data_IF_485946889704
#
_entry.id   IF_485946889704
#
_cell.length_a   1.000
_cell.length_b   1.000
_cell.length_c   1.000
_cell.angle_alpha   90.00
_cell.angle_beta   90.00
_cell.angle_gamma   90.00
#
_symmetry.space_group_name_H-M   'P 1'
#
loop_
_entity.id
_entity.type
_entity.pdbx_description
1 polymer ?
#
# COMPACT_ATOMS: atom_id res chain seq x y z
N UNK A 1 21.71 -13.78 4.64
CA UNK A 1 20.91 -14.88 3.86
C UNK A 1 21.24 -15.72 3.20
N UNK A 2 20.86 -16.82 2.78
CA UNK A 2 21.34 -17.35 2.16
C UNK A 2 20.60 -17.40 0.24
N UNK A 3 21.51 -17.64 -0.14
CA UNK A 3 20.52 -17.72 -2.14
C UNK A 3 19.25 -17.89 -2.41
N UNK A 4 18.66 -19.44 -1.83
CA UNK A 4 17.55 -19.51 -1.37
C UNK A 4 16.49 -18.72 -0.96
N UNK A 5 16.62 -18.38 0.13
CA UNK A 5 15.66 -17.53 0.93
C UNK A 5 15.76 -16.14 0.06
N UNK A 6 17.17 -15.45 -0.27
CA UNK A 6 17.16 -14.73 -1.49
C UNK A 6 16.41 -14.60 -2.67
N UNK A 7 16.19 -15.56 -3.54
CA UNK A 7 15.55 -15.93 -4.82
C UNK A 7 13.91 -15.80 -4.24
N UNK A 8 13.45 -16.43 -2.96
CA UNK A 8 12.08 -16.86 -2.90
C UNK A 8 11.58 -14.92 -2.35
N UNK A 9 12.35 -14.20 -1.85
CA UNK A 9 12.17 -12.67 -1.63
C UNK A 9 12.21 -12.03 -2.94
N UNK A 10 13.14 -12.24 -4.02
CA UNK A 10 12.93 -11.49 -5.25
C UNK A 10 11.73 -11.69 -6.10
N UNK A 11 11.66 -13.24 -6.04
CA UNK A 11 9.95 -13.58 -6.58
C UNK A 11 8.87 -13.15 -5.92
N UNK A 12 8.72 -12.86 -4.67
CA UNK A 12 7.78 -12.48 -3.74
C UNK A 12 7.91 -10.75 -4.03
N UNK A 13 8.42 -9.76 -4.08
CA UNK A 13 8.68 -8.74 -5.11
C UNK A 13 8.53 -8.37 -5.48
N UNK A 14 8.59 -9.41 -7.28
CA UNK A 14 8.16 -9.30 -8.39
C UNK A 14 6.38 -9.57 -8.57
N UNK A 15 6.21 -10.63 -7.68
CA UNK A 15 4.84 -10.78 -7.74
C UNK A 15 4.10 -9.35 -6.75
N UNK A 16 4.46 -9.03 -6.02
CA UNK A 16 3.87 -7.87 -5.36
C UNK A 16 3.39 -6.23 -6.05
N UNK A 17 4.54 -6.21 -6.91
CA UNK A 17 5.13 -5.63 -8.27
C UNK A 17 4.10 -5.93 -9.28
N UNK A 18 3.97 -6.69 -9.22
CA UNK A 18 3.11 -6.93 -10.60
C UNK A 18 1.45 -6.66 -10.06
N UNK A 19 0.98 -7.19 -8.91
CA UNK A 19 -0.13 -7.20 -8.29
C UNK A 19 -0.87 -5.44 -8.41
N UNK A 20 0.25 -4.81 -7.70
CA UNK A 20 0.08 -3.60 -7.66
C UNK A 20 0.26 -2.89 -9.57
N UNK A 21 0.89 -3.26 -9.99
CA UNK A 21 0.50 -2.61 -11.52
C UNK A 21 -1.08 -3.46 -12.12
N UNK A 22 -1.25 -4.55 -12.13
CA UNK A 22 -2.68 -4.97 -12.42
C UNK A 22 -3.73 -4.19 -11.28
N UNK A 23 -3.59 -4.26 -10.11
CA UNK A 23 -4.35 -3.41 -9.57
C UNK A 23 -4.45 -1.87 -10.19
N UNK A 24 -3.09 -1.37 -10.20
CA UNK A 24 -3.30 0.36 -11.30
C UNK A 24 -3.60 0.57 -12.47
N UNK A 25 -3.88 -0.96 -13.05
CA UNK A 25 -4.29 -0.84 -14.27
C UNK A 25 -6.08 -0.87 -14.32
N UNK A 26 -6.58 -1.49 -13.74
CA UNK A 26 -7.66 -1.80 -13.19
C UNK A 26 -8.84 -0.78 -12.66
N UNK A 27 -7.52 0.33 -11.90
CA UNK A 27 -7.68 2.02 -11.51
C UNK A 27 -8.06 2.28 -12.65
N UNK A 28 -7.33 2.84 -13.76
CA UNK A 28 -7.34 3.71 -14.42
C UNK A 28 -8.11 3.30 -15.45
N UNK A 29 -8.66 1.88 -15.32
CA UNK A 29 -10.48 1.79 -16.47
C UNK A 29 -11.47 1.67 -15.77
N UNK A 30 -11.10 1.76 -14.34
CA UNK A 30 -12.69 2.66 -13.68
C UNK A 30 -12.68 3.92 -13.32
N UNK A 31 -11.88 4.50 -13.40
CA UNK A 31 -11.97 6.12 -13.67
C UNK A 31 -12.11 6.49 -15.11
N UNK A 32 -11.79 5.71 -16.15
CA UNK A 32 -12.34 5.71 -17.35
C UNK A 32 -13.81 5.87 -17.69
N UNK A 33 -14.32 4.44 -17.21
CA UNK A 33 -15.96 4.43 -16.98
C UNK A 33 -16.58 4.92 -16.02
N UNK A 34 -15.66 5.93 -15.22
CA UNK A 34 -16.56 6.59 -13.86
C UNK A 34 -17.19 5.60 -13.26
N UNK A 35 -16.69 4.46 -12.79
CA UNK A 35 -16.49 3.16 -11.84
C UNK A 35 -16.24 4.04 -10.55
N UNK A 36 -16.77 4.59 -9.67
CA UNK A 36 -16.26 5.02 -8.37
C UNK A 36 -16.30 3.44 -7.32
N UNK A 37 -16.75 2.77 -7.11
CA UNK A 37 -16.41 1.89 -6.62
C UNK A 37 -15.46 0.76 -7.17
N UNK A 38 -15.21 0.62 -8.35
CA UNK A 38 -14.00 0.02 -9.15
C UNK A 38 -12.68 0.92 -8.81
N UNK A 39 -13.01 2.16 -8.91
CA UNK A 39 -11.47 3.19 -8.29
C UNK A 39 -11.46 2.86 -6.73
N UNK A 40 -12.47 2.87 -6.07
CA UNK A 40 -12.05 2.53 -4.62
C UNK A 40 -11.47 1.18 -4.30
N UNK A 41 -12.04 0.00 -4.73
CA UNK A 41 -11.79 -1.18 -4.91
C UNK A 41 -10.26 -1.40 -5.06
N UNK A 42 -9.32 -0.66 -6.25
CA UNK A 42 -8.66 -0.99 -7.18
C UNK A 42 -7.46 0.20 -6.65
N UNK A 43 -7.54 0.67 -5.79
CA UNK A 43 -6.61 2.16 -5.21
C UNK A 43 -6.80 1.23 -4.05
N UNK A 44 -7.41 0.62 -2.83
CA UNK A 44 -7.17 0.10 -1.84
C UNK A 44 -6.40 -1.20 -2.37
N UNK A 45 -6.39 -2.30 -3.17
CA UNK A 45 -6.21 -3.36 -3.59
C UNK A 45 -4.64 -2.93 -4.12
N UNK A 46 -4.25 -1.78 -4.93
CA UNK A 46 -2.82 -1.50 -5.22
C UNK A 46 -1.77 -0.95 -3.95
N UNK A 47 -2.62 0.03 -3.25
CA UNK A 47 -2.08 0.20 -1.97
C UNK A 47 -1.64 -1.32 -1.02
N UNK A 48 -2.84 -1.79 -0.70
CA UNK A 48 -2.15 -3.30 -0.05
C UNK A 48 -0.92 -3.85 -0.77
N UNK A 49 -0.90 -4.13 -1.98
CA UNK A 49 -0.07 -4.72 -2.81
C UNK A 49 1.32 -4.13 -2.75
N UNK A 50 1.80 -2.81 -2.63
CA UNK A 50 2.39 -1.97 -2.64
C UNK A 50 3.11 -1.91 -1.35
N UNK A 51 2.01 -1.97 -0.29
CA UNK A 51 2.70 -1.60 1.32
C UNK A 51 3.15 -3.20 1.43
N UNK A 52 2.59 -4.41 1.16
CA UNK A 52 3.95 -5.53 0.82
C UNK A 52 4.94 -5.38 0.95
N UNK A 53 5.48 -5.06 -1.12
CA UNK A 53 6.93 -4.56 -1.17
C UNK A 53 7.42 -3.64 0.02
N UNK A 54 6.78 -2.20 0.44
CA UNK A 54 7.50 -1.92 1.56
C UNK A 54 7.63 -2.39 2.68
N UNK A 55 6.70 -3.28 2.88
CA UNK A 55 7.41 -4.01 4.17
C UNK A 55 8.47 -5.22 4.06
N UNK A 56 8.55 -6.28 2.89
CA UNK A 56 9.70 -6.58 1.98
C UNK A 56 10.79 -5.86 2.06
N UNK A 57 10.77 -4.80 2.22
CA UNK A 57 12.15 -3.88 1.90
C UNK A 57 12.64 -3.01 2.66
N UNK A 58 11.48 -2.52 3.76
CA UNK A 58 11.45 -1.68 4.77
C UNK A 58 10.96 -2.27 6.30
N UNK A 59 10.86 -3.15 6.46
CA UNK A 59 10.09 -4.39 7.79
C UNK A 59 10.30 -2.87 9.00
N UNK A 60 9.06 -3.42 9.51
CA UNK A 60 9.06 -2.25 11.16
C UNK A 60 9.88 -3.16 12.25
N UNK A 61 9.66 -4.96 11.79
CA UNK A 61 10.07 -5.57 13.08
C UNK A 61 11.91 -5.75 12.67
N UNK A 62 12.48 -5.21 14.15
CA UNK A 62 13.74 -5.75 14.08
C UNK A 62 14.48 -7.22 14.01
N UNK A 63 13.76 -8.14 14.20
CA UNK A 63 14.38 -9.10 13.54
C UNK A 63 14.56 -9.21 11.98
N UNK A 64 13.86 -8.55 11.12
CA UNK A 64 13.68 -8.87 9.66
C UNK A 64 14.55 -7.49 9.23
N UNK A 65 14.77 -6.70 9.81
CA UNK A 65 16.01 -5.44 9.48
C UNK A 65 17.06 -5.99 8.20
N UNK A 66 17.59 -6.62 8.84
CA UNK A 66 18.89 -6.93 8.61
C UNK A 66 18.58 -7.69 7.12
N UNK A 67 17.33 -8.46 6.46
CA UNK A 67 16.75 -9.13 5.88
C UNK A 67 16.57 -7.96 4.51
N UNK A 68 15.72 -6.72 4.90
CA UNK A 68 15.65 -5.24 4.24
C UNK A 68 16.56 -4.62 3.84
N UNK A 69 17.82 -5.01 4.71
CA UNK A 69 19.51 -4.26 4.37
C UNK A 69 19.89 -4.81 2.92
N UNK A 70 20.01 -6.22 3.41
CA UNK A 70 20.47 -6.95 2.11
C UNK A 70 19.80 -6.82 1.21
N UNK A 71 18.46 -7.14 0.74
CA UNK A 71 17.30 -6.90 -0.01
C UNK A 71 17.96 -5.67 -0.69
N UNK A 72 17.42 -4.56 -0.20
CA UNK A 72 17.78 -2.99 -0.92
C UNK A 72 19.19 -2.92 -1.87
N UNK A 73 20.63 -3.23 -0.51
CA UNK A 73 21.69 -3.13 -1.58
C UNK A 73 22.07 -3.78 -2.63
N UNK A 74 21.31 -4.89 -2.77
CA UNK A 74 21.21 -5.70 -4.19
C UNK A 74 20.62 -5.52 -5.13
N UNK A 75 19.31 -4.41 -4.83
CA UNK A 75 18.45 -3.65 -5.71
C UNK A 75 19.06 -2.03 -6.05
N UNK A 76 20.08 -1.82 -4.94
CA UNK A 76 20.42 -0.92 -5.41
C UNK A 76 20.01 0.43 -5.03
N UNK A 77 18.83 -0.13 -4.02
CA UNK A 77 18.06 0.75 -3.68
C UNK A 77 18.25 2.08 -2.31
N UNK A 78 18.03 3.39 -2.58
CA UNK A 78 18.41 4.15 -1.47
C UNK A 78 17.80 4.00 -0.13
N UNK A 79 18.10 4.24 1.13
CA UNK A 79 17.14 4.26 2.53
C UNK A 79 16.12 5.35 2.12
N UNK A 80 15.94 6.38 2.02
CA UNK A 80 15.25 7.51 1.72
C UNK A 80 14.54 7.12 0.48
N UNK A 81 13.74 6.02 0.10
CA UNK A 81 12.40 5.68 -0.65
C UNK A 81 11.29 5.85 -0.04
N UNK A 82 10.49 6.39 -1.45
CA UNK A 82 8.51 6.62 -1.04
C UNK A 82 7.72 5.66 -0.26
N UNK A 83 7.83 4.55 -1.01
CA UNK A 83 7.47 3.09 -0.14
C UNK A 83 8.49 2.88 1.57
N UNK A 84 9.40 3.38 1.85
CA UNK A 84 9.61 3.41 3.21
C UNK A 84 9.45 4.02 4.10
N UNK A 85 8.19 4.75 3.67
CA UNK A 85 7.43 5.56 4.66
C UNK A 85 6.96 4.73 5.41
N UNK A 86 7.03 4.31 7.11
CA UNK A 86 6.90 3.38 7.99
C UNK A 86 5.03 3.46 8.33
N UNK A 87 4.44 4.35 7.96
CA UNK A 87 2.96 4.61 8.23
C UNK A 87 2.58 3.97 6.83
N UNK A 88 2.88 3.62 5.92
CA UNK A 88 2.99 3.03 4.34
C UNK A 88 2.61 1.73 4.66
N UNK A 89 4.14 1.54 5.20
CA UNK A 89 4.70 0.09 5.16
C UNK A 89 3.93 -0.85 6.41
N UNK A 90 3.26 -0.30 7.71
CA UNK A 90 2.41 -0.45 8.47
C UNK A 90 0.81 -0.37 8.03
N UNK A 91 0.66 -0.42 6.98
CA UNK A 91 -0.97 0.48 6.40
C UNK A 91 -1.99 -0.99 7.44
N UNK A 92 -1.58 -2.29 6.80
CA UNK A 92 -2.31 -3.28 7.16
C UNK A 92 -1.78 -3.89 8.32
N UNK A 93 -0.78 -3.81 8.63
CA UNK A 93 -0.19 -4.07 9.77
C UNK A 93 -1.12 -3.80 10.74
N UNK A 94 -1.78 -4.72 11.70
CA UNK A 94 -2.93 -4.65 13.13
C UNK A 94 -4.06 -3.41 12.69
N UNK A 95 -5.00 -4.01 11.23
CA UNK A 95 -5.80 -3.32 10.52
C UNK A 95 -6.85 -2.75 11.47
N UNK A 96 -7.17 -4.25 12.26
CA UNK A 96 -8.76 -4.25 13.34
C UNK A 96 -8.06 -2.79 14.10
N UNK A 97 -6.68 -3.24 14.91
CA UNK A 97 -6.49 -2.07 16.15
C UNK A 97 -6.76 -0.70 15.29
N UNK A 98 -6.08 -0.50 14.31
CA UNK A 98 -6.16 0.62 13.71
C UNK A 98 -7.43 0.98 13.20
N UNK A 99 -8.56 0.45 12.81
CA UNK A 99 -9.83 0.74 12.45
C UNK A 99 -10.61 1.15 14.10
N UNK A 100 -9.84 0.53 14.72
CA UNK A 100 -10.87 0.67 16.22
C UNK A 100 -10.39 2.28 16.85
N UNK A 101 -8.98 2.73 16.55
CA UNK A 101 -8.44 3.89 17.09
C UNK A 101 -8.78 4.96 16.11
N UNK A 102 -8.90 4.73 14.69
CA UNK A 102 -9.60 5.40 13.80
C UNK A 102 -11.05 5.84 14.03
N UNK A 103 -11.90 5.27 14.48
CA UNK A 103 -13.43 5.42 14.91
C UNK A 103 -13.64 5.95 16.60
N UNK A 104 -11.87 5.52 17.00
CA UNK A 104 -12.50 6.36 18.93
C UNK A 104 -11.77 7.86 18.38
N UNK A 105 -11.28 7.74 17.46
CA UNK A 105 -10.72 9.50 17.38
C UNK A 105 -11.48 10.58 16.27
N UNK A 106 -12.56 9.77 15.72
CA UNK A 106 -13.42 10.26 14.49
C UNK A 106 -14.82 10.55 15.54
N UNK A 107 -14.59 9.98 16.52
CA UNK A 107 -16.24 9.83 17.52
C UNK A 107 -16.65 11.81 17.60
N UNK A 108 -17.68 12.01 17.01
CA UNK A 108 -19.02 12.76 17.27
C UNK A 108 -18.30 13.85 16.27
N UNK A 109 -17.28 13.71 15.22
CA UNK A 109 -17.33 14.28 14.14
C UNK A 109 -18.08 13.81 12.73
N UNK A 110 -18.52 14.81 11.84
CA UNK A 110 -18.50 14.60 10.10
C UNK A 110 -17.76 13.43 9.50
N UNK A 111 -18.01 12.34 9.50
CA UNK A 111 -16.95 11.22 8.51
C UNK A 111 -17.82 11.65 7.06
N UNK A 112 -16.80 11.52 6.10
CA UNK A 112 -16.86 11.16 4.60
C UNK A 112 -16.24 9.70 4.22
N UNK A 113 -17.66 8.71 4.16
CA UNK A 113 -17.00 7.71 3.01
C UNK A 113 -17.16 7.56 1.84
N UNK A 114 -16.17 6.91 1.22
CA UNK A 114 -16.43 6.72 -0.15
C UNK A 114 -16.78 7.99 -1.22
N UNK A 115 -15.45 8.64 -1.81
CA UNK A 115 -16.06 9.53 -2.71
C UNK A 115 -14.62 9.43 -3.67
N UNK A 116 -15.02 9.62 -5.19
CA UNK A 116 -13.93 10.09 -5.92
C UNK A 116 -14.03 11.26 -6.56
N UNK A 117 -13.68 12.18 -6.29
CA UNK A 117 -13.94 13.63 -7.24
C UNK A 117 -12.82 14.48 -6.97
N UNK A 118 -12.96 16.00 -6.96
CA UNK A 118 -12.50 16.98 -6.34
C UNK A 118 -13.10 17.40 -5.04
N UNK A 119 -12.27 17.53 -4.02
CA UNK A 119 -12.42 17.49 -2.46
C UNK A 119 -13.05 18.51 -2.74
N UNK A 120 -12.79 19.94 -3.46
CA UNK A 120 -13.53 21.21 -3.24
C UNK A 120 -14.82 21.32 -3.65
N UNK A 121 -15.29 20.08 -4.46
CA UNK A 121 -17.02 19.87 -5.01
C UNK A 121 -17.90 19.82 -3.73
N UNK A 122 -17.18 18.79 -2.61
CA UNK A 122 -17.52 18.86 -1.31
C UNK A 122 -18.02 19.44 -0.29
N UNK A 123 -19.28 19.87 -0.51
CA UNK A 123 -19.64 21.20 0.67
C UNK A 123 -20.05 20.76 2.07
N UNK A 124 -19.10 20.35 2.46
CA UNK A 124 -19.01 19.80 3.81
C UNK A 124 -17.98 20.81 4.93
N UNK A 125 -18.85 21.97 5.64
CA UNK A 125 -18.17 22.73 6.00
C UNK A 125 -17.74 21.74 7.71
N UNK A 126 -16.52 22.32 8.00
CA UNK A 126 -16.38 21.24 9.04
C UNK A 126 -15.36 20.24 8.88
N UNK A 127 -15.21 19.20 7.98
CA UNK A 127 -14.39 18.04 7.57
C UNK A 127 -13.45 18.06 7.26
N UNK A 128 -12.50 17.37 8.84
CA UNK A 128 -11.29 17.03 8.68
C UNK A 128 -10.84 16.00 7.78
N UNK A 129 -9.03 16.22 7.69
CA UNK A 129 -8.69 15.13 6.67
C UNK A 129 -9.18 13.88 7.62
N UNK A 130 -8.61 13.94 8.90
CA UNK A 130 -8.91 12.54 9.91
C UNK A 130 -9.82 11.92 9.53
N UNK A 131 -10.82 12.83 9.21
CA UNK A 131 -12.05 12.16 9.36
C UNK A 131 -12.77 11.54 7.62
N UNK A 132 -12.15 11.10 6.53
CA UNK A 132 -12.11 10.89 5.69
C UNK A 132 -11.53 9.55 5.60
N UNK A 133 -12.39 8.28 5.53
CA UNK A 133 -12.40 7.06 5.63
C UNK A 133 -11.67 6.65 3.93
N UNK A 134 -12.35 6.98 3.08
CA UNK A 134 -11.93 6.60 1.55
C UNK A 134 -12.10 7.92 0.59
N UNK A 135 -11.13 8.26 -0.14
CA UNK A 135 -11.54 9.09 -1.09
C UNK A 135 -10.32 9.37 -2.14
N UNK A 136 -10.56 9.23 -3.48
CA UNK A 136 -9.71 9.74 -4.44
C UNK A 136 -9.82 11.09 -5.10
N UNK A 137 -8.92 12.34 -4.86
CA UNK A 137 -9.19 13.37 -5.81
C UNK A 137 -8.30 13.35 -6.82
N UNK A 138 -9.38 13.50 -7.94
CA UNK A 138 -9.47 13.40 -9.39
C UNK A 138 -8.32 14.14 -9.97
N UNK A 139 -8.09 15.66 -9.10
CA UNK A 139 -7.52 16.75 -9.44
C UNK A 139 -5.75 16.33 -9.15
N UNK A 140 -5.79 16.01 -7.75
CA UNK A 140 -4.19 15.66 -7.08
C UNK A 140 -3.41 14.44 -7.32
N UNK A 141 -4.63 12.86 -7.82
CA UNK A 141 -4.28 11.96 -7.72
C UNK A 141 -3.48 11.15 -6.12
N UNK A 142 -4.20 11.83 -5.42
CA UNK A 142 -4.39 11.50 -3.93
C UNK A 142 -5.54 10.45 -3.63
N UNK A 143 -4.90 9.45 -3.34
CA UNK A 143 -5.91 8.57 -2.47
C UNK A 143 -5.82 8.54 -1.29
N UNK A 144 -6.83 8.70 -0.23
CA UNK A 144 -7.03 9.03 0.93
C UNK A 144 -7.43 7.68 1.52
N UNK A 145 -6.79 7.16 2.49
CA UNK A 145 -7.29 5.85 3.72
C UNK A 145 -7.45 6.16 4.99
N UNK A 146 -8.18 6.64 5.30
CA UNK A 146 -8.50 7.03 6.91
C UNK A 146 -7.43 7.68 7.47
N UNK A 147 -7.90 9.26 6.49
CA UNK A 147 -6.86 10.53 6.79
C UNK A 147 -5.59 10.44 6.08
N UNK A 148 -5.35 9.37 6.10
CA UNK A 148 -3.55 9.36 5.06
C UNK A 148 -4.21 9.64 4.08
N UNK A 149 -3.33 9.91 2.90
CA UNK A 149 -3.17 10.55 1.69
C UNK A 149 -1.88 9.89 0.60
N UNK A 150 -1.81 9.07 -0.33
CA UNK A 150 -0.94 8.31 -1.09
C UNK A 150 -1.18 8.98 -2.38
N UNK A 151 -0.17 9.49 -3.20
CA UNK A 151 0.08 10.41 -4.35
C UNK A 151 -0.01 8.84 -5.37
N UNK A 152 -1.16 8.69 -6.37
CA UNK A 152 -0.77 7.39 -7.20
C UNK A 152 -0.07 7.29 -8.21
N UNK A 153 0.27 8.53 -8.39
CA UNK A 153 1.49 8.42 -9.42
C UNK A 153 2.63 8.34 -8.77
N UNK A 154 3.35 8.85 -7.98
CA UNK A 154 4.58 8.16 -7.00
C UNK A 154 4.65 6.99 -6.76
N UNK A 155 3.50 6.66 -6.12
CA UNK A 155 3.20 5.27 -6.31
C UNK A 155 3.53 4.46 -7.37
N UNK A 156 2.85 4.66 -8.53
CA UNK A 156 3.20 3.34 -9.69
C UNK A 156 5.03 3.76 -10.26
N UNK A 157 5.29 5.32 -9.96
CA UNK A 157 6.74 5.25 -10.74
C UNK A 157 7.97 4.55 -9.15
N UNK A 158 7.73 4.70 -8.13
CA UNK A 158 8.03 3.55 -6.84
C UNK A 158 8.29 2.53 -7.66
N UNK A 159 6.63 1.83 -7.74
CA UNK A 159 6.81 0.31 -7.82
C UNK A 159 7.35 -0.30 -9.07
N UNK A 160 7.30 0.59 -10.36
CA UNK A 160 7.75 0.37 -11.56
C UNK A 160 9.57 0.38 -11.97
N UNK A 161 9.90 1.17 -10.58
CA UNK A 161 11.50 1.24 -10.45
C UNK A 161 11.61 -0.03 -9.91
N UNK A 162 10.93 -0.33 -8.51
CA UNK A 162 11.65 -1.67 -7.62
C UNK A 162 11.01 -3.17 -8.73
N UNK A 163 10.06 -2.86 -9.88
CA UNK A 163 9.73 -4.33 -10.32
C UNK A 163 11.26 -4.25 -11.59
N UNK A 164 11.26 -3.41 -12.28
CA UNK A 164 12.49 -3.59 -13.43
C UNK A 164 13.60 -3.88 -12.61
N UNK A 165 14.01 -2.76 -11.28
CA UNK A 165 15.38 -3.51 -10.58
C UNK A 165 15.31 -5.04 -10.30
N UNK A 166 14.67 -5.26 -10.38
CA UNK A 166 13.93 -7.23 -9.40
C UNK A 166 14.24 -7.84 -10.74
N UNK A 167 13.64 -7.63 -11.86
CA UNK A 167 13.08 -8.49 -12.91
C UNK A 167 14.73 -8.48 -13.21
N UNK A 168 15.99 -7.29 -13.72
CA UNK A 168 16.92 -7.40 -14.27
C UNK A 168 17.53 -8.33 -13.29
N UNK A 169 17.89 -8.56 -11.42
CA UNK A 169 18.82 -9.16 -10.98
C UNK A 169 18.20 -10.64 -10.81
N UNK A 170 17.19 -10.89 -11.18
CA UNK A 170 16.16 -12.46 -11.31
C UNK A 170 17.00 -13.31 -12.78
N UNK A 171 16.99 -12.07 -13.70
CA UNK A 171 17.64 -12.53 -15.04
C UNK A 171 19.17 -13.09 -14.72
N UNK A 172 19.65 -11.63 -13.95
CA UNK A 172 21.73 -11.88 -13.81
C UNK A 172 21.55 -13.34 -13.34
N UNK A 173 21.01 -13.90 -11.73
CA UNK A 173 20.64 -14.66 -11.43
C UNK A 173 20.72 -16.12 -12.43
N UNK A 174 19.38 -16.08 -12.87
CA UNK A 174 19.35 -17.09 -13.91
C UNK A 174 20.21 -17.23 -15.05
N UNK A 175 21.13 -16.54 -15.06
CA UNK A 175 21.72 -16.56 -16.44
C UNK A 175 23.34 -17.17 -16.02
N UNK A 176 23.60 -17.09 -14.73
CA UNK A 176 24.10 -17.47 -13.81
C UNK A 176 24.40 -19.20 -13.16
N UNK A 177 23.58 -19.50 -12.65
CA UNK A 177 23.22 -20.95 -13.17
C UNK A 177 23.19 -21.58 -14.18
N UNK A 178 22.36 -21.25 -15.44
CA UNK A 178 22.43 -21.87 -16.69
C UNK A 178 24.05 -22.38 -17.51
N UNK A 179 24.54 -20.39 -16.65
CA UNK A 179 26.43 -20.55 -17.50
C UNK A 179 27.09 -21.79 -16.27
N UNK A 180 27.05 -21.83 -15.18
CA UNK A 180 27.55 -23.03 -14.58
C UNK A 180 27.04 -24.46 -15.14
N UNK A 181 26.11 -24.66 -15.29
CA UNK A 181 25.50 -26.29 -15.41
C UNK A 181 25.82 -26.50 -16.79
N UNK A 182 26.54 -25.37 -17.79
CA UNK A 182 26.90 -25.38 -19.11
C UNK A 182 28.70 -25.67 -19.13
N UNK A 183 29.22 -25.47 -18.17
CA UNK A 183 30.76 -25.86 -18.67
C UNK A 183 30.96 -26.65 -17.29
N UNK A 184 29.92 -27.26 -16.41
CA UNK A 184 30.23 -28.88 -16.11
C UNK A 184 30.01 -30.17 -16.82
N UNK A 185 29.40 -29.99 -18.13
CA UNK A 185 28.95 -31.00 -18.70
C UNK A 185 30.12 -30.79 -19.61
N UNK A 186 31.74 -31.20 -19.45
CA UNK A 186 32.51 -31.51 -20.10
C UNK A 186 31.95 -33.71 -20.62
N UNK A 187 31.55 -33.96 -21.79
CA UNK A 187 31.98 -34.72 -22.38
C UNK A 187 31.38 -36.31 -21.72
N UNK A 188 31.36 -37.04 -21.41
CA UNK A 188 31.13 -38.26 -21.78
C UNK A 188 30.63 -38.76 -23.03
N UNK A 189 31.72 -39.68 -23.49
CA UNK A 189 31.69 -40.04 -25.26
C UNK A 189 30.33 -41.09 -25.34
N UNK A 190 29.61 -40.48 -25.93
CA UNK A 190 28.65 -41.06 -27.01
C UNK A 190 28.80 -42.75 -27.48
N UNK A 191 28.33 -43.94 -26.20
CA UNK A 191 28.44 -45.13 -27.28
C UNK A 191 26.49 -45.03 -27.62
N UNK A 192 27.32 -44.84 -28.99
CA UNK A 192 26.13 -45.33 -30.29
C UNK A 192 25.62 -46.31 -30.47
N UNK A 193 24.42 -46.94 -29.45
CA UNK A 193 23.58 -48.24 -30.28
C UNK A 193 22.25 -47.92 -30.11
N UNK A 194 21.98 -47.61 -31.15
CA UNK A 194 20.33 -47.44 -31.39
C UNK A 194 19.97 -48.60 -32.21
N UNK A 195 18.49 -49.36 -31.88
CA UNK A 195 18.22 -50.28 -32.67
C UNK A 195 16.40 -49.43 -33.30
N UNK A 196 15.87 -50.03 -34.27
CA UNK A 196 15.19 -49.17 -35.28
C UNK A 196 13.85 -48.50 -34.99
N UNK A 197 13.66 -47.42 -35.63
CA UNK A 197 12.15 -47.24 -35.67
C UNK A 197 11.32 -47.96 -36.16
N UNK A 198 10.07 -47.82 -35.13
CA UNK A 198 8.43 -48.50 -35.61
C UNK A 198 7.70 -46.83 -36.23
N UNK A 199 7.29 -46.77 -37.39
CA UNK A 199 6.24 -45.50 -37.85
C UNK A 199 5.08 -45.69 -36.84
N UNK A 200 4.00 -45.00 -37.63
CA UNK A 200 3.15 -43.94 -36.68
C UNK A 200 1.66 -44.35 -36.43
N UNK A 201 1.20 -43.96 -36.21
CA UNK A 201 -0.79 -44.28 -35.25
C UNK A 201 -1.04 -43.06 -35.43
N UNK A 202 -2.16 -42.83 -36.08
CA UNK A 202 -2.53 -41.50 -35.76
C UNK A 202 -3.70 -40.97 -34.65
N UNK A 203 -4.32 -39.86 -34.97
CA UNK A 203 -5.68 -39.11 -34.73
C UNK A 203 -6.10 -38.63 -33.54
N UNK A 204 -6.63 -37.51 -33.83
CA UNK A 204 -7.36 -36.42 -32.98
C UNK A 204 -6.91 -34.95 -32.75
N UNK A 205 -7.07 -34.39 -33.85
CA UNK A 205 -8.46 -33.50 -33.96
C UNK A 205 -9.28 -32.86 -32.72
N UNK A 206 -8.73 -31.88 -32.22
CA UNK A 206 -9.27 -31.01 -31.38
C UNK A 206 -10.04 -29.84 -32.06
N UNK A 207 -11.64 -30.39 -32.19
CA UNK A 207 -12.18 -28.73 -32.76
C UNK A 207 -12.10 -27.28 -32.04
N UNK A 208 -12.14 -25.89 -32.31
CA UNK A 208 -12.08 -24.89 -31.96
C UNK A 208 -13.47 -24.34 -31.47
N UNK A 209 -14.01 -24.68 -30.03
CA UNK A 209 -14.63 -24.00 -29.56
C UNK A 209 -15.76 -22.63 -29.72
N UNK A 210 -16.23 -22.52 -30.76
CA UNK A 210 -16.83 -21.10 -31.25
C UNK A 210 -18.50 -21.09 -30.43
N UNK A 211 -18.39 -20.08 -29.66
CA UNK A 211 -20.02 -19.13 -29.92
C UNK A 211 -21.47 -20.12 -29.48
N UNK A 212 -21.82 -19.89 -28.49
CA UNK A 212 -23.09 -18.86 -28.57
C UNK A 212 -23.69 -19.05 -27.02
N UNK A 213 -24.33 -17.94 -26.41
CA UNK A 213 -25.66 -17.33 -26.13
C UNK A 213 -25.43 -16.17 -25.87
N UNK A 214 -26.15 -15.33 -26.24
CA UNK A 214 -27.00 -13.66 -26.34
C UNK A 214 -28.31 -14.35 -25.97
N UNK A 215 -29.45 -14.07 -24.87
CA UNK A 215 -30.23 -14.32 -24.46
C UNK A 215 -30.94 -12.99 -24.01
N UNK A 216 -31.81 -12.53 -25.20
CA UNK A 216 -32.85 -11.53 -24.87
C UNK A 216 -34.06 -12.13 -24.66
N UNK A 217 -34.43 -11.66 -23.14
CA UNK A 217 -35.98 -11.54 -23.20
C UNK A 217 -36.29 -10.38 -22.15
N UNK A 218 -37.07 -9.18 -22.52
CA UNK A 218 -38.32 -8.92 -22.19
C UNK A 218 -38.83 -8.52 -20.70
N UNK A 219 -39.44 -7.08 -21.11
CA UNK A 219 -39.91 -6.49 -20.03
C UNK A 219 -41.03 -7.53 -19.59
N UNK A 220 -41.63 -7.20 -18.38
CA UNK A 220 -42.55 -6.77 -18.14
C UNK A 220 -43.02 -5.79 -16.91
N UNK A 221 -43.83 -4.53 -17.37
CA UNK A 221 -44.73 -3.57 -16.79
C UNK A 221 -45.49 -4.25 -15.45
N UNK A 222 -45.52 -3.09 -14.39
CA UNK A 222 -46.83 -2.73 -13.08
C UNK A 222 -47.17 -4.00 -12.63
N UNK A 223 -46.90 -3.99 -11.31
CA UNK A 223 -48.38 -3.11 -10.28
C UNK A 223 -47.81 -3.14 -9.19
N UNK A 224 -48.41 -1.56 -8.85
CA UNK A 224 -49.21 -1.74 -7.65
C UNK A 224 -48.11 -1.84 -6.29
N UNK A 225 -47.57 -0.88 -5.11
CA UNK A 225 -48.25 -0.61 -4.02
C UNK A 225 -49.08 -1.15 -3.16
N UNK A 226 -47.88 -1.49 -1.46
CA UNK A 226 -48.61 -2.05 -0.39
C UNK A 226 -47.92 -1.41 0.57
N UNK A 227 -48.83 -0.56 1.38
CA UNK A 227 -48.17 0.10 2.29
C UNK A 227 -48.14 -1.18 3.53
N UNK A 228 -47.68 -0.48 4.95
CA UNK A 228 -46.93 -1.61 5.76
C UNK A 228 -48.28 -2.01 6.84
N UNK A 229 -47.86 -3.33 7.43
CA UNK A 229 -48.48 -3.52 8.47
C UNK A 229 -48.08 -3.79 9.95
N UNK A 230 -48.80 -2.80 10.86
CA UNK A 230 -48.52 -2.39 12.16
C UNK A 230 -48.47 -4.32 12.76
N UNK A 231 -48.67 -4.17 14.06
CA UNK A 231 -48.43 -4.97 15.09
C UNK A 231 -47.51 -5.96 15.74
N UNK A 232 -47.10 -6.41 16.64
CA UNK A 232 -47.24 -6.09 18.03
C UNK A 232 -46.15 -6.14 18.90
N UNK A 233 -45.70 -5.61 20.15
CA UNK A 233 -45.50 -6.21 21.00
C UNK A 233 -46.33 -6.84 22.12
N UNK A 234 -45.64 -7.43 23.22
CA UNK A 234 -45.58 -7.39 24.41
C UNK A 234 -44.62 -7.90 25.61
N UNK A 235 -44.48 -7.10 26.43
CA UNK A 235 -44.42 -7.56 27.86
C UNK A 235 -42.78 -7.56 28.52
N UNK A 236 -42.42 -6.42 29.13
CA UNK A 236 -42.46 -6.57 30.57
C UNK A 236 -41.35 -7.53 31.02
N UNK A 237 -40.49 -7.51 31.41
CA UNK A 237 -40.08 -8.33 33.01
C UNK A 237 -39.26 -7.25 33.73
N UNK A 238 -39.70 -7.16 34.90
CA UNK A 238 -38.97 -6.60 35.99
C UNK A 238 -38.25 -6.74 37.07
N UNK A 239 -36.68 -6.89 37.46
CA UNK A 239 -36.19 -7.14 38.54
C UNK A 239 -35.15 -5.84 38.60
N UNK A 240 -35.04 -4.86 39.49
CA UNK A 240 -34.76 -4.78 41.37
C UNK A 240 -33.82 -5.44 41.25
N UNK A 241 -33.19 -5.16 42.44
CA UNK A 241 -32.46 -4.06 43.10
C UNK A 241 -30.54 -4.40 43.18
N UNK A 242 -30.15 -3.09 43.84
CA UNK A 242 -29.54 -2.79 44.50
C UNK A 242 -28.85 -3.96 45.13
N UNK A 243 -26.95 -3.40 44.89
CA UNK A 243 -26.04 -3.10 46.20
C UNK A 243 -25.19 -2.36 46.14
N UNK A 244 -25.29 -1.36 47.13
CA UNK A 244 -23.95 -0.44 47.66
C UNK A 244 -22.83 -1.40 48.03
N UNK A 245 -21.65 -1.28 47.40
CA UNK A 245 -20.77 -0.99 48.45
C UNK A 245 -19.46 0.42 48.16
N UNK A 246 -19.33 1.03 48.95
CA UNK A 246 -18.91 2.19 49.17
C UNK A 246 -17.04 1.94 50.33
N UNK A 247 -16.58 3.08 50.12
CA UNK A 247 -15.19 2.99 50.98
C UNK A 247 -14.26 2.09 50.82
N UNK A 248 -12.96 2.34 50.75
CA UNK A 248 -12.34 3.72 51.16
C UNK A 248 -10.72 4.20 50.55
N UNK A 249 -10.25 5.33 50.35
CA UNK A 249 -8.63 4.83 49.77
C UNK A 249 -8.05 5.27 51.09
N UNK A 250 -6.77 4.73 50.13
CA UNK A 250 -5.40 4.94 51.06
C UNK A 250 -4.26 4.78 49.88
N UNK A 251 -3.11 4.96 50.04
CA UNK A 251 -2.48 5.83 50.60
C UNK A 251 -1.57 6.98 49.91
N UNK A 252 -1.40 8.21 49.88
CA UNK A 252 0.18 9.21 49.35
C UNK A 252 0.83 8.70 49.24
N UNK A 253 2.38 8.55 48.56
CA UNK A 253 3.70 8.59 47.96
C UNK A 253 4.15 10.03 47.35
N UNK A 254 5.06 10.15 48.53
CA UNK A 254 5.75 11.64 48.26
C UNK A 254 6.19 12.10 46.76
N UNK A 255 6.47 13.48 46.55
CA UNK A 255 6.95 14.08 45.52
C UNK A 255 8.31 14.20 45.95
N UNK A 256 9.20 13.01 44.73
CA UNK A 256 10.73 13.07 44.71
C UNK A 256 11.09 14.64 43.96
N UNK A 257 11.62 15.57 44.68
CA UNK A 257 12.51 16.52 44.68
C UNK A 257 13.30 16.74 43.15
N UNK A 258 12.36 17.88 42.77
CA UNK A 258 13.67 19.09 42.31
C UNK A 258 15.00 18.94 41.96
N UNK A 259 15.26 18.91 40.68
CA UNK A 259 16.78 19.14 40.27
C UNK A 259 16.58 20.44 39.71
N UNK A 260 17.54 21.46 40.57
CA UNK A 260 18.01 22.95 40.27
C UNK A 260 18.60 22.81 38.94
N UNK A 261 17.69 24.60 38.51
CA UNK A 261 18.40 24.82 36.84
C UNK A 261 20.37 25.05 37.26
N UNK A 262 21.01 24.59 36.33
CA UNK A 262 22.76 25.30 35.99
C UNK A 262 22.44 26.27 35.57
N UNK A 263 23.19 27.55 36.15
CA UNK A 263 23.28 28.71 35.42
C UNK A 263 23.72 28.92 34.19
N UNK A 264 24.01 30.04 33.81
CA UNK A 264 24.40 30.51 32.66
C UNK A 264 26.45 30.15 32.49
N UNK A 265 26.87 30.15 31.36
CA UNK A 265 28.28 30.86 31.06
C UNK A 265 27.55 31.55 29.95
N UNK A 266 27.68 33.32 29.98
CA UNK A 266 28.15 33.77 28.44
C UNK A 266 29.70 33.83 28.69
N UNK A 267 30.47 34.22 27.45
CA UNK A 267 30.93 35.74 27.01
C UNK A 267 30.91 35.72 25.26
N UNK A 268 29.96 36.77 24.91
CA UNK A 268 31.04 37.85 24.83
C UNK A 268 32.10 37.44 23.67
N UNK A 269 32.62 38.29 22.71
CA UNK A 269 32.19 39.14 21.68
C UNK A 269 33.17 39.04 20.18
N UNK A 270 32.93 39.79 20.09
CA UNK A 270 34.03 40.37 18.24
C UNK A 270 34.26 39.29 17.28
N UNK A 271 33.98 39.87 15.60
CA UNK A 271 34.11 40.70 15.28
C UNK A 271 33.50 40.21 13.69
N UNK A 272 32.88 41.68 13.51
CA UNK A 272 33.45 42.45 11.76
C UNK A 272 33.80 40.99 10.55
N UNK A 273 32.70 41.47 9.59
CA UNK A 273 33.01 41.53 8.33
C UNK A 273 31.93 41.70 7.34
N UNK A 274 31.70 42.93 6.91
CA UNK A 274 30.89 43.06 5.55
C UNK A 274 31.80 42.94 4.13
N UNK A 275 31.59 42.60 3.19
CA UNK A 275 32.01 43.63 1.87
C UNK A 275 30.50 44.01 1.48
N UNK A 276 30.83 45.36 0.85
CA UNK A 276 29.54 45.45 -0.24
C UNK A 276 30.40 45.61 -1.17
N UNK A 277 29.57 45.28 -2.61
CA UNK A 277 29.61 46.32 -4.13
C UNK A 277 30.59 45.31 -5.19
N UNK A 278 29.52 44.78 -5.60
CA UNK A 278 29.64 45.84 -7.19
C UNK A 278 28.92 45.65 -8.11
N UNK A 279 27.66 46.71 -8.12
CA UNK A 279 26.91 47.05 -9.53
C UNK A 279 27.97 46.78 -10.58
N UNK A 280 27.26 46.07 -11.71
CA UNK A 280 28.43 46.62 -12.84
C UNK A 280 27.31 46.80 -13.63
N UNK A 281 26.73 48.14 -14.46
CA UNK A 281 25.78 48.81 -15.04
C UNK A 281 27.00 49.22 -16.33
N UNK A 282 26.45 47.98 -17.58
CA UNK A 282 27.12 48.33 -18.72
C UNK A 282 25.91 48.97 -19.50
N UNK A 283 25.91 50.51 -19.85
CA UNK A 283 25.53 51.25 -21.02
C UNK A 283 26.41 51.00 -22.05
N UNK A 284 25.77 51.17 -23.56
CA UNK A 284 26.33 51.61 -24.81
C UNK A 284 26.93 50.70 -25.41
N UNK A 285 26.95 50.40 -27.09
CA UNK A 285 26.05 51.45 -27.87
C UNK A 285 25.63 50.77 -29.28
N UNK A 286 24.80 51.38 -29.85
CA UNK A 286 24.53 51.12 -31.36
C UNK A 286 23.31 50.56 -31.49
#
# INVERSE_FOLDING_TARGET
MDANSFIIYLHELRNQCLYTHSALSIFNQSLEKKSQTGVLFSGQAALNAASQVGAILWPSRARARRRGEVLREKLQLPDSHALGDRRFVELWEHADEKLDEWIKNTKGQRVLFDFVGDPKTIDLPGLKEDCIYRLYDTTSHVFVFRGLGYNMVNLSKAIEEIGRRTEILMKQIMDQVQGAEGEGRAEEPANNDSPPQAAPTSASEIEPLSDAAATTAEEPKDSAEQEPAKADAPAKAKAKAKAKAKAKPKAAAKPKATAKPKAAAKPAAKSTAKPKAKARKAKSDA
#
